data_IF_969443498452
#
_entry.id   IF_969443498452
#
_cell.length_a   1.000
_cell.length_b   1.000
_cell.length_c   1.000
_cell.angle_alpha   90.00
_cell.angle_beta   90.00
_cell.angle_gamma   90.00
#
_symmetry.space_group_name_H-M   'P 1'
#
loop_
_entity.id
_entity.type
_entity.pdbx_description
1 polymer ?
#
# COMPACT_ATOMS: atom_id res chain seq x y z
N UNK A 1 1.73 23.52 56.42
CA UNK A 1 2.88 23.10 55.14
C UNK A 1 2.50 22.48 54.05
N UNK A 2 2.58 22.82 52.87
CA UNK A 2 1.80 22.81 51.93
C UNK A 2 2.30 21.57 51.29
N UNK A 3 0.40 20.79 50.80
CA UNK A 3 0.38 19.43 50.20
C UNK A 3 0.28 20.00 48.93
N UNK A 4 0.66 20.69 48.28
CA UNK A 4 0.50 21.22 46.94
C UNK A 4 1.49 21.20 45.95
N UNK A 5 2.33 20.38 46.35
CA UNK A 5 4.19 19.65 45.12
C UNK A 5 3.85 18.85 44.00
N UNK A 6 2.87 17.97 44.77
CA UNK A 6 2.21 16.79 43.66
C UNK A 6 1.76 17.20 42.70
N UNK A 7 0.63 18.19 42.92
CA UNK A 7 -0.30 18.60 41.51
C UNK A 7 0.47 19.23 40.45
N UNK A 8 1.47 19.78 40.92
CA UNK A 8 2.06 20.77 40.04
C UNK A 8 2.91 20.23 38.97
N UNK A 9 2.93 18.57 39.43
CA UNK A 9 4.32 17.83 38.43
C UNK A 9 2.89 16.88 37.44
N UNK A 10 1.60 16.75 37.60
CA UNK A 10 0.98 16.14 36.53
C UNK A 10 0.65 16.95 35.39
N UNK A 11 0.74 17.99 35.62
CA UNK A 11 -0.07 19.77 35.13
C UNK A 11 0.98 19.57 33.47
N UNK A 12 2.30 19.39 33.83
CA UNK A 12 3.25 19.73 32.99
C UNK A 12 3.69 18.06 31.97
N UNK A 13 2.59 17.35 31.92
CA UNK A 13 3.01 16.14 31.16
C UNK A 13 2.17 15.85 30.03
N UNK A 14 1.10 17.09 29.76
CA UNK A 14 -0.08 16.87 28.53
C UNK A 14 1.43 17.23 27.42
N UNK A 15 0.99 16.14 26.73
CA UNK A 15 1.43 15.80 25.59
C UNK A 15 1.28 17.04 24.62
N UNK A 16 2.68 17.70 23.89
CA UNK A 16 2.29 18.73 23.04
C UNK A 16 0.92 18.28 21.72
N UNK A 17 0.17 19.63 21.98
CA UNK A 17 -0.86 19.52 20.98
C UNK A 17 -1.01 18.92 19.90
N UNK A 18 -1.40 18.00 19.36
CA UNK A 18 -1.42 18.15 18.28
C UNK A 18 -2.13 19.22 17.63
N UNK A 19 -2.01 20.40 16.60
CA UNK A 19 -2.23 21.43 16.03
C UNK A 19 -3.25 21.17 15.62
N UNK A 20 -4.69 20.82 16.02
CA UNK A 20 -5.71 21.01 15.88
C UNK A 20 -6.36 22.98 15.73
N UNK A 21 -6.20 22.79 14.44
CA UNK A 21 -6.85 24.36 13.77
C UNK A 21 -8.21 24.28 13.76
N UNK A 22 -8.69 25.85 14.46
CA UNK A 22 -10.22 26.28 14.57
C UNK A 22 -10.62 25.57 13.54
N UNK A 23 -12.24 25.05 13.25
CA UNK A 23 -12.90 24.81 12.42
C UNK A 23 -13.04 26.63 11.24
N UNK A 24 -12.98 26.42 10.51
CA UNK A 24 -12.63 27.04 9.11
C UNK A 24 -14.28 26.96 8.38
N UNK A 25 -14.65 28.55 8.24
CA UNK A 25 -16.07 29.02 7.55
C UNK A 25 -16.26 27.92 6.09
N UNK A 26 -16.96 27.60 5.85
CA UNK A 26 -17.68 26.62 4.82
C UNK A 26 -17.50 28.06 3.06
N UNK A 27 -16.62 27.88 2.44
CA UNK A 27 -16.48 28.37 0.91
C UNK A 27 -15.94 28.69 0.44
N UNK A 28 -14.98 27.58 0.40
CA UNK A 28 -13.69 27.82 -1.09
C UNK A 28 -13.25 25.91 -1.18
N UNK A 29 -12.40 25.77 -2.38
CA UNK A 29 -11.40 24.57 -2.07
C UNK A 29 -10.57 24.47 -0.94
N UNK A 30 -10.92 23.48 -0.51
CA UNK A 30 -10.14 23.38 1.09
C UNK A 30 -8.74 22.38 1.07
N UNK A 31 -8.09 23.09 1.14
CA UNK A 31 -6.96 22.18 1.46
C UNK A 31 -6.50 22.32 2.94
N UNK A 32 -5.46 20.90 3.29
CA UNK A 32 -4.86 20.61 4.21
C UNK A 32 -3.92 21.30 4.82
N UNK A 33 -3.49 21.67 6.18
CA UNK A 33 -2.16 22.49 6.57
C UNK A 33 -0.74 21.83 6.38
N UNK A 34 -1.24 20.72 5.84
CA UNK A 34 0.61 19.69 5.56
C UNK A 34 1.18 20.13 4.46
N UNK A 35 2.31 20.70 5.47
CA UNK A 35 3.44 20.74 3.99
C UNK A 35 3.82 19.49 3.28
N UNK A 36 3.98 19.72 2.05
CA UNK A 36 4.33 18.70 0.90
C UNK A 36 5.74 18.03 1.27
N UNK A 37 5.89 16.33 1.53
CA UNK A 37 7.30 16.36 1.87
C UNK A 37 7.98 16.52 0.42
N UNK A 38 9.42 17.79 0.55
CA UNK A 38 10.12 18.07 -0.20
C UNK A 38 11.02 17.25 -1.32
N UNK A 39 11.09 15.46 -0.35
CA UNK A 39 11.78 14.42 -0.89
C UNK A 39 10.72 14.27 -2.98
N UNK A 40 9.12 14.66 -2.48
CA UNK A 40 8.60 14.58 -3.85
C UNK A 40 8.81 15.20 -4.84
N UNK A 41 9.48 16.65 -4.81
CA UNK A 41 9.70 17.77 -5.38
C UNK A 41 11.42 17.22 -6.41
N UNK A 42 11.78 16.42 -5.79
CA UNK A 42 13.07 16.01 -6.34
C UNK A 42 12.93 15.06 -7.49
N UNK A 43 12.21 14.05 -7.34
CA UNK A 43 11.60 13.12 -8.58
C UNK A 43 11.47 14.13 -9.92
N UNK A 44 12.57 14.08 -10.47
CA UNK A 44 12.54 15.20 -11.86
C UNK A 44 11.51 14.55 -12.85
N UNK A 45 11.27 13.39 -13.17
CA UNK A 45 10.02 12.85 -14.28
C UNK A 45 8.91 12.03 -13.07
N UNK A 46 8.16 11.30 -13.90
CA UNK A 46 7.62 10.18 -13.57
C UNK A 46 8.09 8.98 -13.65
N UNK A 47 7.86 7.96 -12.76
CA UNK A 47 8.56 6.75 -12.68
C UNK A 47 8.52 6.05 -14.01
N UNK A 48 9.45 5.77 -14.56
CA UNK A 48 9.30 5.50 -16.04
C UNK A 48 8.27 4.65 -16.84
N UNK A 49 7.99 3.61 -15.98
CA UNK A 49 6.56 2.55 -16.74
C UNK A 49 5.46 3.66 -16.48
N UNK A 50 5.06 4.08 -15.40
CA UNK A 50 3.81 5.17 -15.84
C UNK A 50 3.99 5.91 -17.42
N UNK A 51 5.15 6.90 -17.18
CA UNK A 51 5.23 7.30 -18.90
C UNK A 51 4.74 6.73 -20.01
N UNK A 52 5.18 5.76 -20.49
CA UNK A 52 5.01 4.53 -21.07
C UNK A 52 3.70 3.90 -21.40
N UNK A 53 2.93 3.84 -20.41
CA UNK A 53 1.52 3.22 -20.42
C UNK A 53 0.51 4.62 -20.76
N UNK A 54 0.58 5.66 -20.58
CA UNK A 54 0.28 6.95 -20.62
C UNK A 54 0.23 7.11 -22.27
N UNK A 55 1.94 6.75 -22.84
CA UNK A 55 1.97 7.09 -24.27
C UNK A 55 1.41 5.91 -25.62
N UNK A 56 1.52 4.50 -24.58
CA UNK A 56 0.61 3.68 -25.14
C UNK A 56 -1.15 3.73 -25.15
N UNK A 57 -1.18 4.41 -24.45
CA UNK A 57 -3.15 4.76 -24.21
C UNK A 57 -3.09 5.94 -25.53
N UNK A 58 -2.48 6.63 -25.52
CA UNK A 58 -2.42 8.09 -26.40
C UNK A 58 -2.16 7.26 -27.73
N UNK A 59 -1.31 6.33 -28.25
CA UNK A 59 -1.56 6.16 -29.49
C UNK A 59 -2.39 4.62 -29.76
N UNK A 60 -3.03 4.39 -29.32
CA UNK A 60 -4.29 3.07 -29.03
C UNK A 60 -5.28 4.15 -29.25
N UNK A 61 -5.72 4.94 -28.65
CA UNK A 61 -6.78 6.03 -28.85
C UNK A 61 -6.70 7.07 -30.67
N UNK A 62 -5.74 7.19 -31.15
CA UNK A 62 -4.95 7.99 -32.03
C UNK A 62 -4.85 6.72 -33.33
N UNK A 63 -4.51 5.76 -32.94
CA UNK A 63 -5.40 3.93 -33.95
C UNK A 63 -5.74 3.40 -33.41
N UNK A 64 -7.08 3.64 -33.06
CA UNK A 64 -7.83 1.93 -32.95
C UNK A 64 -8.11 1.00 -33.24
N UNK A 65 -7.47 0.91 -34.78
CA UNK A 65 -7.60 -0.49 -35.36
C UNK A 65 -6.13 -1.09 -35.31
N UNK A 66 -5.21 -0.50 -35.10
CA UNK A 66 -3.75 -1.09 -34.78
C UNK A 66 -3.59 -2.26 -34.40
N UNK A 67 -3.14 -3.25 -34.23
CA UNK A 67 -2.68 -3.83 -33.40
C UNK A 67 -1.58 -4.36 -33.11
N UNK A 68 -1.47 -3.11 -31.60
CA UNK A 68 -0.14 -3.03 -30.59
C UNK A 68 0.37 -4.23 -29.59
N UNK A 69 1.22 -4.20 -30.36
CA UNK A 69 2.25 -5.74 -29.61
C UNK A 69 3.10 -5.06 -28.47
N UNK A 70 2.38 -5.20 -27.37
CA UNK A 70 3.45 -4.78 -26.23
C UNK A 70 4.57 -5.27 -25.49
N UNK A 71 5.76 -4.99 -25.89
CA UNK A 71 7.36 -5.21 -25.79
C UNK A 71 7.91 -5.00 -24.56
N UNK A 72 7.20 -3.70 -24.76
CA UNK A 72 8.30 -3.16 -23.48
C UNK A 72 8.22 -2.65 -21.51
N UNK A 73 7.13 -3.60 -21.16
CA UNK A 73 6.76 -3.63 -20.28
C UNK A 73 7.27 -5.27 -20.31
N UNK A 74 8.16 -6.03 -19.22
CA UNK A 74 8.89 -7.12 -19.31
C UNK A 74 7.04 -8.02 -18.63
N UNK A 75 5.67 -7.89 -19.04
CA UNK A 75 4.61 -8.59 -18.19
C UNK A 75 4.14 -9.66 -18.80
N UNK A 76 3.68 -10.66 -17.67
CA UNK A 76 3.33 -12.12 -17.51
C UNK A 76 2.60 -11.86 -18.81
N UNK A 77 2.51 -12.67 -20.01
CA UNK A 77 1.45 -12.94 -21.03
C UNK A 77 0.70 -14.57 -20.72
N UNK A 78 1.28 -15.92 -20.33
CA UNK A 78 1.05 -16.75 -20.05
C UNK A 78 0.20 -17.00 -18.59
N UNK A 79 -0.81 -17.52 -18.87
CA UNK A 79 -1.40 -18.28 -17.37
C UNK A 79 -0.91 -18.66 -16.60
N UNK A 80 -0.96 -18.43 -14.97
CA UNK A 80 -0.46 -19.44 -13.78
C UNK A 80 -0.90 -20.66 -14.17
N UNK A 81 0.26 -21.65 -13.81
CA UNK A 81 -0.38 -23.16 -13.83
C UNK A 81 -1.66 -23.70 -13.08
N UNK A 82 -2.32 -24.51 -13.36
CA UNK A 82 -3.73 -24.93 -12.44
C UNK A 82 -3.00 -25.05 -11.15
N UNK A 83 -1.90 -26.05 -10.89
CA UNK A 83 -1.51 -26.76 -9.61
C UNK A 83 -1.32 -25.46 -8.61
N UNK A 84 -0.81 -24.30 -8.82
CA UNK A 84 -0.50 -23.21 -8.07
C UNK A 84 -2.26 -22.36 -8.11
N UNK A 85 -2.94 -22.25 -8.79
CA UNK A 85 -4.34 -21.65 -9.05
C UNK A 85 -5.57 -22.35 -8.15
N UNK A 86 -5.09 -23.92 -8.12
CA UNK A 86 -6.18 -24.24 -7.33
C UNK A 86 -5.14 -24.72 -6.09
N UNK A 87 -4.01 -24.45 -5.38
CA UNK A 87 -3.77 -24.39 -4.33
C UNK A 87 -3.99 -23.11 -3.68
N UNK A 88 -4.26 -21.81 -4.21
CA UNK A 88 -4.76 -20.70 -4.15
C UNK A 88 -6.12 -20.76 -3.83
N UNK A 89 -6.41 -21.33 -4.42
CA UNK A 89 -8.43 -21.08 -4.06
C UNK A 89 -8.66 -21.97 -2.95
N UNK A 90 -8.42 -23.24 -3.03
CA UNK A 90 -8.37 -24.17 -1.75
C UNK A 90 -8.10 -23.29 -0.74
N UNK A 91 -7.13 -22.58 -0.76
CA UNK A 91 -6.85 -21.55 0.72
C UNK A 91 -7.81 -20.85 0.90
N UNK A 92 -8.36 -19.99 0.06
CA UNK A 92 -9.30 -19.04 -0.16
C UNK A 92 -10.85 -19.52 0.89
N UNK A 93 -10.85 -20.76 0.29
CA UNK A 93 -11.85 -21.40 0.16
C UNK A 93 -12.02 -21.72 1.74
N UNK A 94 -10.58 -22.66 2.41
CA UNK A 94 -10.33 -22.75 3.65
C UNK A 94 -10.25 -21.82 4.78
N UNK A 95 -10.18 -20.20 4.55
CA UNK A 95 -10.38 -19.21 4.99
C UNK A 95 -11.90 -19.07 5.75
N UNK A 96 -12.74 -19.63 4.79
CA UNK A 96 -14.33 -19.81 5.09
C UNK A 96 -14.75 -20.66 6.09
N UNK A 97 -14.00 -21.63 6.74
CA UNK A 97 -13.87 -22.28 7.91
C UNK A 97 -13.53 -21.87 8.74
N UNK A 98 -14.01 -22.18 10.25
CA UNK A 98 -13.46 -22.08 11.47
C UNK A 98 -11.96 -23.19 11.69
N UNK A 99 -11.81 -23.97 11.17
CA UNK A 99 -10.74 -24.37 11.46
C UNK A 99 -9.23 -24.10 10.80
N UNK A 100 -9.94 -23.32 8.95
CA UNK A 100 -9.02 -23.00 8.64
C UNK A 100 -8.58 -21.55 8.45
N UNK A 101 -9.95 -20.53 9.25
CA UNK A 101 -9.12 -18.93 9.16
C UNK A 101 -8.17 -18.81 10.20
N UNK A 102 -7.15 -17.62 9.52
CA UNK A 102 -5.79 -17.49 9.96
C UNK A 102 -5.97 -15.98 9.99
N UNK A 103 -5.66 -15.60 11.00
CA UNK A 103 -5.47 -13.83 11.33
C UNK A 103 -4.54 -13.40 10.78
N UNK A 104 -3.70 -12.38 11.63
CA UNK A 104 -2.25 -12.00 11.03
C UNK A 104 -1.53 -13.11 10.86
N UNK A 105 -0.67 -12.88 9.78
CA UNK A 105 0.27 -13.98 9.41
C UNK A 105 1.88 -13.27 10.37
N UNK A 106 2.61 -14.01 10.81
CA UNK A 106 4.21 -13.31 10.53
C UNK A 106 4.40 -12.34 9.42
N UNK A 107 5.41 -10.98 9.85
CA UNK A 107 5.71 -10.29 8.70
C UNK A 107 6.15 -10.75 7.96
N UNK A 108 7.24 -12.01 8.66
CA UNK A 108 7.94 -12.47 7.60
C UNK A 108 7.90 -13.50 6.75
N UNK A 109 6.99 -13.45 7.01
CA UNK A 109 5.94 -14.57 6.34
C UNK A 109 5.35 -16.08 6.78
N UNK A 110 4.97 -17.16 6.57
CA UNK A 110 4.90 -18.12 7.06
C UNK A 110 6.44 -18.96 6.65
N UNK A 111 6.84 -19.84 8.04
CA UNK A 111 7.95 -20.76 7.82
C UNK A 111 8.13 -21.61 6.59
N UNK A 112 6.71 -22.28 6.46
CA UNK A 112 6.56 -23.46 5.35
C UNK A 112 7.64 -22.61 4.12
N UNK A 113 7.11 -21.23 3.52
CA UNK A 113 7.29 -20.81 2.64
C UNK A 113 8.70 -19.89 2.59
N UNK A 114 9.68 -19.80 3.82
CA UNK A 114 10.54 -19.16 4.01
C UNK A 114 11.63 -20.57 3.94
N UNK A 115 11.15 -21.86 4.47
CA UNK A 115 12.16 -23.07 4.58
C UNK A 115 11.89 -23.77 3.96
N UNK A 116 11.64 -23.31 2.31
CA UNK A 116 11.25 -24.48 1.24
C UNK A 116 12.35 -25.32 1.09
N UNK A 117 13.11 -26.18 2.25
CA UNK A 117 13.91 -27.30 1.70
C UNK A 117 13.18 -28.28 1.23
N UNK A 118 13.76 -28.36 0.15
CA UNK A 118 13.05 -29.96 -0.37
C UNK A 118 12.61 -31.11 0.31
N UNK A 119 11.34 -30.95 0.68
CA UNK A 119 10.59 -32.61 1.79
C UNK A 119 10.92 -33.75 0.93
N UNK A 120 11.37 -33.94 -0.36
CA UNK A 120 11.48 -34.95 -0.59
C UNK A 120 13.33 -35.27 -1.53
N UNK A 121 14.16 -35.52 -0.50
CA UNK A 121 15.05 -36.50 0.27
C UNK A 121 15.50 -36.74 1.50
#
# INVERSE_FOLDING_TARGET
MPVNMISKLLEKAVLPALDVAPPVKIGGPRRTSVLRNPNMEKLQKGYLFPEISIKREEHLKKYPDAKVISLGIGDTTEPIPSIVTSAMAEYALALSTPEGYQGYGPEQGHKVIQNTENPQL
#
